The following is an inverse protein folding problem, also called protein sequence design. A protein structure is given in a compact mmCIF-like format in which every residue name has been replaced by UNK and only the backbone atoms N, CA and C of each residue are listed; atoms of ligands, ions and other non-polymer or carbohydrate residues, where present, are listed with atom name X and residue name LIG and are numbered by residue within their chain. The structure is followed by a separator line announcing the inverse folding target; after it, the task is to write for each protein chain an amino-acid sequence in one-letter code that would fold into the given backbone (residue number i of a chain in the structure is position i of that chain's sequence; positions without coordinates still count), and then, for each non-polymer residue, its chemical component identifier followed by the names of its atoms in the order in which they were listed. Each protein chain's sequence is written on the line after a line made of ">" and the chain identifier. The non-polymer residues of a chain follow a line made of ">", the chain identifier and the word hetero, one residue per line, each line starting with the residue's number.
data_IF_943274143943
#
_entry.id   IF_943274143943
#
_cell.length_a   1.000
_cell.length_b   1.000
_cell.length_c   1.000
_cell.angle_alpha   90.00
_cell.angle_beta   90.00
_cell.angle_gamma   90.00
#
_symmetry.space_group_name_H-M   'P 1'
#
loop_
_entity.id
_entity.type
_entity.pdbx_description
1 polymer ?
#
# COMPACT_ATOMS: atom_id res chain seq x y z
N UNK A 1 62.10 49.05 26.42
CA UNK A 1 61.68 47.87 25.51
C UNK A 1 59.75 48.73 24.48
N UNK A 2 60.35 49.01 23.73
CA UNK A 2 59.36 50.01 23.00
C UNK A 2 59.36 49.48 21.41
N UNK A 3 57.48 49.79 20.48
CA UNK A 3 57.25 49.82 19.28
C UNK A 3 56.71 48.77 19.12
N UNK A 4 55.29 48.80 18.69
CA UNK A 4 54.82 49.35 17.38
C UNK A 4 54.48 48.27 16.24
N UNK A 5 53.25 47.74 15.53
CA UNK A 5 53.27 47.94 14.72
C UNK A 5 51.80 47.58 14.66
N UNK A 6 50.63 48.60 13.87
CA UNK A 6 50.16 49.17 13.61
C UNK A 6 49.32 48.25 12.24
N UNK A 7 49.01 47.93 11.36
CA UNK A 7 48.93 47.44 10.22
C UNK A 7 47.35 47.85 9.00
N UNK A 8 47.04 48.99 9.30
CA UNK A 8 46.25 49.73 8.65
C UNK A 8 46.28 49.40 6.97
N UNK A 9 44.95 48.64 6.21
CA UNK A 9 44.97 48.56 4.56
C UNK A 9 43.63 48.75 4.20
N UNK A 10 42.79 49.84 4.37
CA UNK A 10 42.22 50.33 2.94
C UNK A 10 42.30 51.39 2.14
N UNK A 11 42.51 51.28 1.31
CA UNK A 11 41.64 52.62 0.10
C UNK A 11 40.47 52.03 -0.46
N UNK A 12 39.36 53.08 -0.77
CA UNK A 12 38.19 53.23 -1.67
C UNK A 12 38.15 53.37 -2.69
N UNK A 13 36.81 53.58 -3.52
CA UNK A 13 36.50 53.96 -5.12
C UNK A 13 36.17 52.75 -5.67
N UNK A 14 35.04 52.83 -6.29
CA UNK A 14 33.59 54.31 -6.74
C UNK A 14 32.63 53.84 -7.65
N UNK A 15 31.56 54.43 -7.20
CA UNK A 15 30.41 54.92 -8.23
C UNK A 15 29.64 53.40 -8.97
N UNK A 16 28.54 53.81 -8.91
CA UNK A 16 27.70 54.34 -9.46
C UNK A 16 26.89 53.55 -10.88
N UNK A 17 25.87 53.23 -10.87
CA UNK A 17 25.35 52.50 -12.05
C UNK A 17 23.95 52.55 -11.70
N UNK A 18 23.17 53.28 -12.12
CA UNK A 18 21.75 53.44 -12.39
C UNK A 18 21.30 53.17 -13.99
N UNK A 19 20.90 52.26 -13.88
CA UNK A 19 19.76 52.15 -15.10
C UNK A 19 18.70 51.61 -15.25
N UNK A 20 17.26 52.34 -14.81
CA UNK A 20 15.93 51.71 -15.94
C UNK A 20 15.93 52.62 -17.21
N UNK A 21 15.72 52.20 -18.27
CA UNK A 21 14.19 52.58 -18.32
C UNK A 21 13.43 51.60 -19.58
N UNK A 22 12.40 52.12 -19.70
CA UNK A 22 11.36 51.73 -20.65
C UNK A 22 10.27 50.60 -20.67
N UNK A 23 9.26 50.42 -20.60
CA UNK A 23 8.22 50.87 -21.08
C UNK A 23 8.15 50.08 -22.55
N UNK A 24 7.33 49.43 -22.47
CA UNK A 24 5.99 49.40 -23.65
C UNK A 24 4.73 48.28 -23.24
N UNK A 25 3.86 49.31 -23.34
CA UNK A 25 2.41 48.71 -23.46
C UNK A 25 2.13 48.59 -24.33
N UNK A 26 1.11 47.11 -24.58
CA UNK A 26 0.33 46.91 -25.47
C UNK A 26 -0.88 46.38 -24.84
N UNK A 27 -1.73 47.21 -25.14
CA UNK A 27 -2.86 47.51 -25.02
C UNK A 27 -3.83 47.80 -26.34
N UNK A 28 -4.49 46.99 -26.70
CA UNK A 28 -5.83 47.05 -27.48
C UNK A 28 -5.94 45.26 -28.50
N UNK A 29 -7.66 45.11 -28.34
CA UNK A 29 -8.01 43.99 -28.76
C UNK A 29 -9.27 43.73 -28.37
N UNK A 30 -10.32 44.33 -28.21
CA UNK A 30 -11.41 44.03 -27.80
C UNK A 30 -12.12 44.39 -29.68
N UNK A 31 -12.93 42.85 -29.92
CA UNK A 31 -13.55 42.63 -30.95
C UNK A 31 -14.53 41.49 -30.61
N UNK A 32 -15.92 42.02 -29.79
CA UNK A 32 -16.95 42.18 -31.02
C UNK A 32 -17.39 40.83 -31.49
N UNK A 33 -18.76 40.69 -31.00
CA UNK A 33 -19.91 40.02 -31.52
C UNK A 33 -20.30 39.42 -32.51
N UNK A 34 -20.42 38.32 -33.14
CA UNK A 34 -20.92 37.74 -34.28
C UNK A 34 -21.90 36.47 -33.94
N UNK A 35 -23.19 36.93 -33.86
CA UNK A 35 -23.89 35.56 -33.78
C UNK A 35 -24.27 35.02 -35.08
N UNK A 36 -24.65 33.86 -35.07
CA UNK A 36 -25.57 33.18 -36.06
C UNK A 36 -26.32 31.62 -34.97
N UNK A 37 -27.57 31.59 -34.73
CA UNK A 37 -28.68 31.60 -35.43
C UNK A 37 -28.15 30.24 -36.40
N UNK A 38 -28.35 29.51 -36.10
CA UNK A 38 -29.21 27.97 -36.90
C UNK A 38 -30.10 28.03 -36.12
N UNK A 39 -31.36 27.76 -36.18
CA UNK A 39 -32.49 27.34 -35.62
C UNK A 39 -32.70 25.59 -36.29
N UNK A 40 -33.69 24.85 -35.36
CA UNK A 40 -34.60 23.92 -35.20
C UNK A 40 -34.66 23.33 -36.81
N UNK A 41 -35.24 22.27 -36.34
CA UNK A 41 -36.09 21.17 -36.60
C UNK A 41 -36.27 19.68 -36.70
N UNK A 42 -36.82 19.00 -36.39
CA UNK A 42 -37.79 17.46 -36.48
C UNK A 42 -36.80 16.21 -36.16
N UNK A 43 -37.14 15.63 -35.83
CA UNK A 43 -38.64 15.09 -35.70
C UNK A 43 -38.23 13.68 -34.56
N UNK A 44 -39.97 13.63 -33.94
CA UNK A 44 -40.05 12.42 -33.29
C UNK A 44 -40.24 10.88 -34.94
N UNK A 45 -39.84 9.78 -34.73
CA UNK A 45 -40.23 9.00 -35.44
C UNK A 45 -40.53 7.32 -34.86
N UNK A 46 -41.73 7.27 -34.14
CA UNK A 46 -42.43 6.45 -33.91
C UNK A 46 -42.56 5.46 -34.91
N UNK A 47 -42.85 4.02 -34.86
CA UNK A 47 -42.89 3.20 -35.81
C UNK A 47 -42.34 1.82 -35.18
N UNK A 48 -43.29 0.75 -35.44
CA UNK A 48 -43.55 -0.46 -34.47
C UNK A 48 -42.94 -1.62 -35.09
N UNK A 49 -42.99 -2.35 -33.63
CA UNK A 49 -42.55 -3.87 -34.23
C UNK A 49 -43.53 -4.90 -33.15
N UNK A 50 -44.58 -5.56 -33.76
CA UNK A 50 -45.38 -6.53 -33.79
C UNK A 50 -44.11 -7.74 -32.67
N UNK A 51 -45.17 -8.27 -31.77
CA UNK A 51 -46.39 -8.71 -31.67
C UNK A 51 -45.62 -10.09 -32.17
N UNK A 52 -45.66 -10.69 -30.86
CA UNK A 52 -44.84 -12.35 -30.79
C UNK A 52 -45.06 -12.72 -29.38
N UNK A 53 -46.52 -13.15 -28.99
CA UNK A 53 -46.59 -14.22 -28.01
C UNK A 53 -45.84 -15.47 -27.63
N UNK A 54 -45.31 -15.69 -26.64
CA UNK A 54 -44.76 -17.46 -26.49
C UNK A 54 -44.96 -17.51 -25.19
N UNK A 55 -46.09 -18.42 -25.02
CA UNK A 55 -45.84 -19.34 -23.39
C UNK A 55 -45.13 -19.56 -22.84
N UNK A 56 -44.85 -19.37 -21.40
CA UNK A 56 -44.19 -20.26 -20.57
C UNK A 56 -44.70 -20.44 -18.80
N UNK A 57 -45.69 -21.31 -19.48
CA UNK A 57 -46.01 -21.64 -17.90
C UNK A 57 -44.73 -22.50 -17.05
N UNK A 58 -45.12 -21.47 -16.03
CA UNK A 58 -43.92 -22.20 -14.85
C UNK A 58 -44.70 -22.19 -13.75
N UNK A 59 -45.21 -23.18 -12.85
CA UNK A 59 -46.21 -23.24 -11.62
C UNK A 59 -45.67 -22.91 -10.59
N UNK A 60 -46.26 -21.94 -9.93
CA UNK A 60 -46.22 -20.99 -8.80
C UNK A 60 -46.40 -22.09 -7.65
N UNK A 61 -45.73 -23.34 -7.21
CA UNK A 61 -45.75 -24.34 -6.26
C UNK A 61 -44.30 -25.01 -5.89
N UNK A 62 -43.61 -24.55 -5.11
CA UNK A 62 -42.35 -24.81 -4.24
C UNK A 62 -41.22 -23.92 -3.72
N UNK A 63 -42.09 -22.77 -3.34
CA UNK A 63 -40.87 -21.76 -2.48
C UNK A 63 -41.08 -21.52 -1.00
N UNK A 64 -42.21 -22.26 -0.49
CA UNK A 64 -42.38 -22.48 1.15
C UNK A 64 -42.17 -23.31 1.34
N UNK A 65 -41.73 -25.03 0.96
CA UNK A 65 -41.36 -25.90 1.76
C UNK A 65 -39.66 -25.71 1.72
N UNK A 66 -38.72 -25.10 1.88
CA UNK A 66 -37.09 -24.92 2.16
C UNK A 66 -36.74 -24.01 3.14
N UNK A 67 -38.02 -22.98 3.32
CA UNK A 67 -37.96 -22.56 4.79
C UNK A 67 -38.20 -23.42 6.05
N UNK A 68 -38.85 -24.07 6.22
CA UNK A 68 -39.60 -25.13 7.16
C UNK A 68 -38.44 -26.29 7.50
N UNK A 69 -37.32 -26.40 6.99
CA UNK A 69 -36.15 -27.35 6.94
C UNK A 69 -35.06 -27.03 8.35
N UNK A 70 -35.01 -25.95 8.64
CA UNK A 70 -33.56 -25.70 8.95
C UNK A 70 -34.00 -25.13 10.65
N UNK A 71 -35.24 -25.74 11.28
CA UNK A 71 -35.67 -25.72 12.30
C UNK A 71 -35.64 -26.84 13.08
N UNK A 72 -34.46 -27.67 13.28
CA UNK A 72 -34.27 -28.52 14.20
C UNK A 72 -33.01 -29.28 14.20
N UNK A 73 -31.91 -29.02 14.29
CA UNK A 73 -30.86 -29.76 14.52
C UNK A 73 -30.30 -29.74 16.04
N UNK A 74 -30.60 -30.20 17.33
CA UNK A 74 -29.95 -29.91 18.40
C UNK A 74 -28.23 -30.41 18.61
N UNK A 75 -27.94 -29.08 18.90
CA UNK A 75 -27.44 -28.85 20.17
C UNK A 75 -26.27 -30.86 20.59
N UNK A 76 -24.58 -30.72 20.38
CA UNK A 76 -24.02 -30.86 22.18
C UNK A 76 -22.74 -30.37 21.79
N UNK A 77 -22.96 -29.41 22.25
CA UNK A 77 -21.42 -28.52 22.63
C UNK A 77 -21.13 -28.05 23.73
N UNK A 78 -20.88 -28.58 24.52
CA UNK A 78 -20.34 -28.35 26.19
C UNK A 78 -19.08 -27.32 25.77
N UNK A 79 -19.20 -26.36 25.86
CA UNK A 79 -18.18 -25.12 26.14
C UNK A 79 -18.11 -24.89 27.73
N UNK A 80 -16.98 -25.58 28.23
CA UNK A 80 -16.53 -24.85 29.17
C UNK A 80 -16.14 -23.70 29.37
N UNK A 81 -16.63 -22.48 29.53
CA UNK A 81 -16.54 -20.95 29.77
C UNK A 81 -15.94 -21.03 31.09
N UNK A 82 -14.31 -21.02 30.55
CA UNK A 82 -13.85 -20.21 31.43
C UNK A 82 -13.66 -18.94 32.08
N UNK A 83 -14.63 -18.34 32.31
CA UNK A 83 -14.55 -16.89 32.76
C UNK A 83 -13.28 -15.68 32.99
N UNK A 84 -12.45 -15.61 32.03
CA UNK A 84 -11.50 -15.01 31.99
C UNK A 84 -11.65 -13.68 32.88
N UNK A 85 -11.42 -13.11 34.19
CA UNK A 85 -11.79 -11.79 34.91
C UNK A 85 -11.69 -10.77 33.79
N UNK A 86 -12.69 -9.85 33.98
CA UNK A 86 -12.49 -8.96 32.71
C UNK A 86 -11.54 -7.72 33.26
N UNK A 87 -10.69 -7.47 32.96
CA UNK A 87 -9.22 -6.63 32.44
C UNK A 87 -9.58 -5.47 32.73
N UNK A 88 -10.18 -4.53 33.35
CA UNK A 88 -10.41 -3.32 33.82
C UNK A 88 -9.66 -2.90 32.14
N UNK A 89 -10.41 -1.37 31.06
CA UNK A 89 -9.46 -1.01 30.33
C UNK A 89 -8.41 -0.19 30.38
N UNK A 90 -7.38 -0.54 30.22
CA UNK A 90 -6.09 0.15 31.10
C UNK A 90 -6.10 1.92 30.68
N UNK A 91 -7.00 2.24 29.38
CA UNK A 91 -7.09 3.59 28.97
C UNK A 91 -8.87 4.23 29.92
N UNK A 92 -8.46 4.94 30.72
CA UNK A 92 -8.93 6.12 30.86
C UNK A 92 -7.61 7.42 30.66
N UNK A 93 -7.36 7.81 30.01
CA UNK A 93 -6.75 9.14 29.98
C UNK A 93 -6.25 9.48 28.52
N UNK A 94 -6.64 9.23 27.20
CA UNK A 94 -6.41 10.29 26.36
C UNK A 94 -6.62 11.77 26.32
N UNK A 95 -6.29 12.12 27.40
CA UNK A 95 -5.76 13.97 27.08
C UNK A 95 -4.02 14.15 26.71
N UNK A 96 -3.66 13.58 26.07
CA UNK A 96 -2.29 14.35 25.74
C UNK A 96 -2.66 15.36 24.71
N UNK A 97 -2.43 16.37 24.79
CA UNK A 97 -2.12 17.25 23.47
C UNK A 97 -0.69 17.06 22.61
N UNK A 98 -0.79 16.03 21.33
CA UNK A 98 0.16 15.56 21.17
C UNK A 98 0.03 16.37 19.47
N UNK A 99 0.79 16.95 19.01
CA UNK A 99 0.74 17.84 17.92
C UNK A 99 0.14 16.60 16.43
N UNK A 100 -0.11 16.82 16.06
CA UNK A 100 -1.01 16.33 14.79
C UNK A 100 -0.38 16.54 13.69
N UNK A 101 0.71 15.25 12.75
CA UNK A 101 1.19 15.80 11.82
C UNK A 101 0.44 14.90 10.83
N UNK A 102 -0.22 15.46 9.44
CA UNK A 102 -0.43 15.13 7.75
C UNK A 102 0.40 14.84 7.62
N UNK A 103 0.87 13.83 6.59
CA UNK A 103 1.45 13.78 5.66
C UNK A 103 0.63 13.75 4.31
N UNK A 104 1.43 14.66 3.51
CA UNK A 104 0.88 15.19 2.70
C UNK A 104 2.10 14.24 1.26
N UNK A 105 1.45 14.04 0.30
CA UNK A 105 2.37 13.61 -0.84
C UNK A 105 3.55 14.19 -1.50
N UNK A 106 4.36 15.08 -0.20
CA UNK A 106 5.21 15.56 -0.42
C UNK A 106 6.43 15.84 0.34
N UNK A 107 5.92 15.70 1.70
CA UNK A 107 6.59 16.04 2.70
C UNK A 107 7.81 14.83 3.08
N UNK A 108 8.80 15.21 4.03
CA UNK A 108 10.08 14.11 4.02
C UNK A 108 9.76 12.92 4.79
N UNK A 109 9.05 11.81 4.56
CA UNK A 109 8.40 10.71 5.57
C UNK A 109 9.21 10.21 6.83
N UNK A 110 10.03 10.98 7.23
CA UNK A 110 10.32 10.71 8.62
C UNK A 110 9.49 11.54 9.70
N UNK A 111 8.49 11.55 10.36
CA UNK A 111 7.98 11.97 11.54
C UNK A 111 9.80 12.49 12.50
N UNK A 112 9.67 13.64 12.47
CA UNK A 112 11.36 14.26 12.87
C UNK A 112 11.89 13.54 14.08
N UNK A 113 11.04 12.48 14.61
CA UNK A 113 11.91 11.63 15.95
C UNK A 113 11.59 10.19 16.04
N UNK A 114 11.50 9.02 15.19
CA UNK A 114 11.28 7.75 15.64
C UNK A 114 12.21 7.73 15.86
N UNK A 115 12.11 7.08 17.47
CA UNK A 115 13.53 7.30 18.25
C UNK A 115 14.87 6.64 17.47
N UNK A 116 16.08 7.26 17.24
CA UNK A 116 17.49 6.15 16.70
C UNK A 116 17.47 5.27 17.21
N UNK A 117 17.21 4.99 19.00
CA UNK A 117 16.98 3.83 19.45
C UNK A 117 16.17 2.49 18.94
N UNK A 118 15.18 2.92 17.97
CA UNK A 118 14.66 1.61 17.63
C UNK A 118 15.41 1.07 16.51
N UNK A 119 15.42 -0.23 16.30
CA UNK A 119 15.72 -1.31 15.34
C UNK A 119 15.18 -0.85 14.11
N UNK A 120 16.21 -1.61 12.80
CA UNK A 120 15.30 -1.23 11.41
C UNK A 120 14.31 -2.26 11.27
N UNK A 121 13.34 -3.40 12.24
CA UNK A 121 12.53 -3.38 11.74
C UNK A 121 11.25 -2.71 12.89
N UNK A 122 11.86 -2.50 14.10
CA UNK A 122 10.98 -1.40 14.94
C UNK A 122 11.06 -0.26 14.57
N UNK A 123 11.18 0.35 13.75
CA UNK A 123 10.68 1.89 12.71
C UNK A 123 9.92 1.02 11.46
N UNK A 124 10.21 -0.19 11.03
CA UNK A 124 9.47 -0.57 9.74
C UNK A 124 7.62 -0.78 10.65
N UNK A 125 7.65 -1.22 11.61
CA UNK A 125 6.43 -1.74 11.89
C UNK A 125 6.14 -0.24 13.02
N UNK A 126 6.83 0.31 13.13
CA UNK A 126 6.15 1.66 13.78
C UNK A 126 5.30 2.98 12.47
N UNK A 127 6.26 2.57 11.33
CA UNK A 127 5.36 3.78 10.44
C UNK A 127 4.46 2.26 9.33
N UNK A 128 4.33 1.40 9.90
CA UNK A 128 3.30 0.37 8.91
C UNK A 128 1.75 1.44 8.96
N UNK A 129 1.79 1.45 7.57
CA UNK A 129 0.29 1.97 7.24
C UNK A 129 -0.63 1.20 6.90
N UNK A 130 -1.52 0.12 7.58
CA UNK A 130 -2.10 -0.68 6.93
C UNK A 130 -2.17 -1.67 6.45
N UNK A 131 -0.29 -1.88 6.56
CA UNK A 131 0.07 -3.53 5.84
C UNK A 131 0.87 -3.91 6.80
N UNK A 132 0.70 -3.54 8.41
CA UNK A 132 1.40 -4.42 9.66
C UNK A 132 1.31 -5.96 9.18
N UNK A 133 0.11 -6.82 9.01
CA UNK A 133 -0.25 -8.30 8.95
C UNK A 133 0.92 -9.26 8.20
N UNK A 134 1.14 -7.61 6.48
CA UNK A 134 1.83 -8.29 6.06
C UNK A 134 3.33 -8.06 5.70
N UNK A 135 4.02 -7.19 6.59
CA UNK A 135 5.37 -6.92 6.87
C UNK A 135 5.68 -7.57 7.85
N UNK A 136 4.48 -8.15 8.86
CA UNK A 136 4.94 -9.30 10.03
C UNK A 136 4.85 -10.83 9.14
N UNK A 137 3.94 -10.81 8.23
CA UNK A 137 3.75 -12.20 7.51
C UNK A 137 5.24 -12.72 6.67
N UNK A 138 5.81 -11.59 6.04
CA UNK A 138 6.86 -11.50 5.09
C UNK A 138 8.09 -11.83 6.01
N UNK A 139 8.55 -10.77 7.06
CA UNK A 139 9.37 -11.12 8.04
C UNK A 139 9.22 -12.17 8.14
N UNK A 140 8.54 -12.91 9.08
CA UNK A 140 8.89 -14.35 9.89
C UNK A 140 8.48 -14.76 9.08
N UNK A 141 8.06 -14.78 7.57
CA UNK A 141 7.67 -16.15 6.82
C UNK A 141 6.66 -17.49 7.69
N UNK A 142 5.64 -16.53 8.57
CA UNK A 142 4.87 -17.21 8.59
C UNK A 142 3.36 -16.43 8.74
N UNK A 143 2.72 -17.37 9.02
CA UNK A 143 0.90 -16.89 8.96
C UNK A 143 0.63 -15.85 10.35
N UNK A 144 -0.02 -14.75 9.82
CA UNK A 144 -0.29 -13.29 10.51
C UNK A 144 -1.86 -13.43 10.72
N UNK A 145 -2.61 -14.04 11.85
CA UNK A 145 -4.12 -13.67 12.13
C UNK A 145 -4.32 -12.21 12.85
N UNK A 146 -5.56 -11.56 12.84
CA UNK A 146 -5.82 -10.68 13.48
C UNK A 146 -7.75 -11.40 14.13
N UNK A 147 -7.43 -11.73 15.33
CA UNK A 147 -8.82 -11.90 16.58
C UNK A 147 -9.47 -10.93 17.06
N UNK A 148 -10.72 -10.65 16.51
CA UNK A 148 -11.70 -9.86 17.52
C UNK A 148 -12.02 -10.21 18.96
N UNK A 149 -11.48 -9.32 20.04
CA UNK A 149 -11.20 -9.65 21.33
C UNK A 149 -12.86 -8.78 21.57
N UNK A 150 -13.35 -7.22 20.99
CA UNK A 150 -14.10 -6.51 21.56
C UNK A 150 -14.57 -5.80 20.14
N UNK A 151 -16.05 -5.84 19.88
CA UNK A 151 -16.61 -4.50 18.86
C UNK A 151 -18.04 -3.88 19.66
N UNK A 152 -17.77 -3.03 19.98
CA UNK A 152 -18.68 -2.62 20.97
C UNK A 152 -19.39 -1.44 20.56
N UNK A 153 -20.50 -0.99 20.29
CA UNK A 153 -21.15 -0.10 19.98
C UNK A 153 -21.38 0.90 20.98
N UNK A 154 -20.31 2.35 21.09
CA UNK A 154 -19.95 3.57 21.49
C UNK A 154 -21.91 4.33 21.80
N UNK A 155 -22.76 4.05 22.59
CA UNK A 155 -24.09 4.37 22.52
C UNK A 155 -23.81 6.15 22.38
N UNK A 156 -22.87 6.50 23.48
CA UNK A 156 -22.84 7.73 23.68
C UNK A 156 -22.46 8.67 22.93
N UNK A 157 -21.79 7.86 22.34
CA UNK A 157 -20.89 9.10 21.03
C UNK A 157 -21.32 8.70 19.67
N UNK A 158 -22.68 7.63 19.45
CA UNK A 158 -23.32 7.81 18.28
C UNK A 158 -24.40 8.65 18.01
N UNK A 159 -24.90 8.60 17.06
CA UNK A 159 -25.91 9.79 16.51
C UNK A 159 -26.82 8.65 15.63
N UNK A 160 -27.89 9.35 14.92
CA UNK A 160 -28.54 8.64 14.10
C UNK A 160 -27.97 8.25 12.56
N UNK A 161 -26.88 9.77 12.18
CA UNK A 161 -26.36 9.16 11.50
C UNK A 161 -25.02 8.24 10.80
N UNK A 162 -24.78 8.51 12.41
CA UNK A 162 -23.00 8.46 12.87
C UNK A 162 -23.17 7.27 13.93
N UNK A 163 -22.54 5.89 13.67
CA UNK A 163 -21.90 4.80 14.82
C UNK A 163 -20.97 4.85 15.00
N UNK A 164 -20.25 5.05 16.75
CA UNK A 164 -18.88 4.74 16.97
C UNK A 164 -18.75 3.72 17.71
N UNK A 165 -17.49 2.80 17.16
CA UNK A 165 -16.82 1.56 17.75
C UNK A 165 -16.09 1.79 18.86
N UNK A 166 -15.95 0.76 20.29
CA UNK A 166 -15.16 0.61 20.95
C UNK A 166 -14.31 -0.29 20.52
N UNK A 167 -13.42 -1.43 19.95
CA UNK A 167 -13.06 -1.84 19.10
C UNK A 167 -11.59 -2.64 19.81
N UNK A 168 -11.34 -4.05 20.21
CA UNK A 168 -10.46 -4.21 20.55
C UNK A 168 -9.66 -5.57 19.80
N UNK A 169 -8.63 -5.65 19.57
CA UNK A 169 -7.93 -7.07 18.13
C UNK A 169 -6.94 -7.57 18.91
N UNK A 170 -6.48 -8.59 19.00
CA UNK A 170 -5.53 -9.01 19.33
C UNK A 170 -4.52 -9.52 17.49
N UNK A 171 -3.10 -9.14 17.75
CA UNK A 171 -2.46 -9.73 16.39
C UNK A 171 -1.51 -10.82 16.67
N UNK A 172 -1.89 -11.76 16.04
CA UNK A 172 -1.06 -13.45 16.46
C UNK A 172 -0.14 -13.60 14.71
N UNK A 173 1.10 -13.95 15.22
CA UNK A 173 1.82 -14.58 14.29
C UNK A 173 2.01 -15.79 15.10
N UNK A 174 1.48 -17.02 14.21
CA UNK A 174 0.89 -18.11 14.35
C UNK A 174 0.25 -18.45 15.28
N UNK A 175 1.41 -19.20 16.76
CA UNK A 175 1.09 -19.23 18.33
C UNK A 175 1.17 -18.14 19.10
N UNK A 176 1.67 -17.46 18.14
CA UNK A 176 2.33 -15.96 19.19
C UNK A 176 1.26 -14.68 19.01
N UNK A 177 1.59 -14.16 20.10
CA UNK A 177 0.86 -13.01 20.40
C UNK A 177 1.50 -11.79 19.84
N UNK A 178 1.63 -11.11 19.40
CA UNK A 178 3.05 -9.30 19.05
C UNK A 178 2.27 -8.67 19.36
N UNK A 179 0.73 -8.20 19.34
CA UNK A 179 0.19 -6.71 19.15
C UNK A 179 -0.79 -6.88 19.88
N UNK A 180 -1.80 -5.95 20.43
CA UNK A 180 -2.90 -5.33 20.41
C UNK A 180 -2.85 -4.39 19.95
N UNK A 181 -4.22 -4.18 19.70
CA UNK A 181 -4.51 -2.71 19.01
C UNK A 181 -6.25 -2.01 19.63
N UNK A 182 -6.44 -1.04 20.47
CA UNK A 182 -8.04 -0.80 20.63
C UNK A 182 -7.87 0.22 19.80
N UNK A 183 -9.12 0.45 19.55
CA UNK A 183 -9.94 1.68 18.22
C UNK A 183 -10.85 2.11 18.74
N UNK A 184 -10.95 3.30 18.11
CA UNK A 184 -12.58 3.93 17.96
C UNK A 184 -12.46 4.51 16.56
N UNK A 185 -13.94 3.51 16.36
CA UNK A 185 -14.11 3.87 14.92
C UNK A 185 -15.71 3.96 14.53
N UNK A 186 -15.54 5.47 13.91
CA UNK A 186 -16.26 6.35 13.86
C UNK A 186 -16.54 5.82 12.33
N UNK A 187 -18.25 5.39 11.71
CA UNK A 187 -19.12 5.08 10.56
C UNK A 187 -19.74 6.20 10.34
N UNK A 188 -20.29 6.60 9.24
CA UNK A 188 -21.60 7.50 8.40
C UNK A 188 -22.29 6.32 7.83
N UNK A 189 -20.92 5.58 6.94
CA UNK A 189 -21.62 4.92 6.13
C UNK A 189 -22.60 3.70 6.03
N UNK A 190 -23.61 2.79 6.03
CA UNK A 190 -24.83 2.38 6.64
C UNK A 190 -23.92 1.19 5.78
N UNK A 191 -23.38 0.47 4.94
CA UNK A 191 -22.59 -0.30 4.61
C UNK A 191 -21.16 -0.62 5.22
N UNK A 192 -20.83 -0.26 5.57
CA UNK A 192 -19.78 -0.34 6.39
C UNK A 192 -19.79 -0.29 7.69
N UNK A 193 -21.40 -0.19 7.88
CA UNK A 193 -21.75 -0.24 9.35
C UNK A 193 -22.18 -1.70 9.87
N UNK A 194 -22.68 -2.16 8.52
CA UNK A 194 -22.86 -3.87 8.53
C UNK A 194 -21.60 -4.85 8.36
N UNK A 195 -20.75 -3.90 7.60
CA UNK A 195 -19.42 -4.75 7.57
C UNK A 195 -18.70 -5.03 8.80
N UNK A 196 -19.16 -3.86 9.47
CA UNK A 196 -17.75 -3.27 10.68
C UNK A 196 -18.80 -4.35 12.38
N UNK A 197 -20.35 -4.20 12.20
CA UNK A 197 -21.10 -4.77 12.93
C UNK A 197 -20.51 -6.22 13.15
N UNK A 198 -20.33 -7.19 12.04
CA UNK A 198 -20.43 -8.47 11.63
C UNK A 198 -19.21 -8.89 12.94
N UNK A 199 -17.98 -8.24 13.29
CA UNK A 199 -17.26 -8.49 14.06
C UNK A 199 -15.88 -8.99 12.96
N UNK A 200 -15.97 -9.64 11.90
CA UNK A 200 -15.28 -10.54 11.08
C UNK A 200 -14.31 -10.38 10.39
N UNK A 201 -14.89 -8.80 9.90
CA UNK A 201 -13.32 -7.80 8.91
C UNK A 201 -12.58 -6.96 9.96
N UNK A 202 -11.42 -7.27 10.06
CA UNK A 202 -10.15 -6.56 10.61
C UNK A 202 -10.51 -4.98 9.85
N UNK A 203 -9.94 -3.93 10.33
CA UNK A 203 -10.15 -2.71 9.57
C UNK A 203 -9.89 -2.36 8.33
N UNK A 204 -8.15 -2.51 8.65
CA UNK A 204 -7.29 -2.80 7.14
C UNK A 204 -7.79 -3.38 5.90
N UNK A 205 -9.11 -4.83 6.06
CA UNK A 205 -9.48 -5.17 5.18
C UNK A 205 -10.51 -4.50 4.39
N UNK A 206 -10.98 -3.71 5.65
CA UNK A 206 -12.44 -3.33 5.37
C UNK A 206 -12.20 -1.81 4.18
N UNK A 207 -11.27 -1.40 4.61
CA UNK A 207 -10.98 -0.27 3.47
C UNK A 207 -10.75 -0.94 1.65
N UNK A 208 -9.73 -2.11 1.97
CA UNK A 208 -9.78 -3.08 1.06
C UNK A 208 -11.00 -3.56 0.14
N UNK A 209 -12.02 -3.76 1.41
CA UNK A 209 -13.21 -4.45 0.48
C UNK A 209 -14.16 -3.78 -0.32
N UNK A 210 -13.98 -2.58 0.47
CA UNK A 210 -14.78 -1.33 -0.25
C UNK A 210 -13.99 -0.18 -0.97
N UNK A 211 -13.05 -0.80 -1.70
CA UNK A 211 -12.21 -0.39 -2.80
C UNK A 211 -11.67 0.93 -2.24
N UNK A 212 -11.66 1.50 -1.11
CA UNK A 212 -11.02 2.88 -0.16
C UNK A 212 -9.49 2.66 0.22
N UNK A 213 -9.02 4.10 -1.06
CA UNK A 213 -7.44 4.41 0.12
C UNK A 213 -7.49 5.20 1.41
N UNK A 214 -7.20 4.72 2.56
CA UNK A 214 -7.02 5.44 3.36
C UNK A 214 -5.89 6.66 3.89
N UNK A 215 -6.45 7.62 3.77
CA UNK A 215 -5.54 8.91 4.53
C UNK A 215 -5.16 8.03 5.89
N UNK A 216 -3.71 8.26 6.16
CA UNK A 216 -2.83 7.49 6.76
C UNK A 216 -1.95 8.89 7.88
N UNK A 217 -2.15 8.95 8.97
CA UNK A 217 -2.06 10.07 9.87
C UNK A 217 -1.21 9.19 11.22
N UNK A 218 0.31 9.16 11.29
CA UNK A 218 0.80 9.08 12.75
C UNK A 218 1.12 9.70 13.37
N UNK A 219 -0.07 9.74 14.44
CA UNK A 219 0.01 10.94 15.61
C UNK A 219 0.92 10.88 16.76
N UNK A 220 1.26 9.78 17.04
CA UNK A 220 2.56 9.78 18.06
C UNK A 220 2.98 8.06 18.09
N UNK A 221 4.54 7.59 18.13
CA UNK A 221 5.01 6.53 18.54
C UNK A 221 5.62 6.74 19.55
N UNK A 222 6.14 5.58 20.50
CA UNK A 222 6.67 5.80 21.55
C UNK A 222 7.56 4.39 21.99
N UNK A 223 8.64 4.39 21.89
CA UNK A 223 9.20 3.05 22.10
C UNK A 223 9.66 2.89 23.93
N UNK A 224 9.07 2.55 24.87
CA UNK A 224 9.51 2.67 26.35
C UNK A 224 10.66 2.40 26.59
N UNK A 225 10.53 1.11 26.36
CA UNK A 225 11.93 0.18 26.71
C UNK A 225 11.73 -1.57 25.97
N UNK A 226 12.59 -2.56 26.26
CA UNK A 226 12.03 -3.90 25.65
C UNK A 226 11.42 -4.10 24.40
N UNK A 227 12.08 -3.90 23.20
CA UNK A 227 11.72 -3.94 21.68
C UNK A 227 9.88 -3.44 22.19
N UNK A 228 9.10 -2.68 22.81
CA UNK A 228 7.78 -2.85 22.74
C UNK A 228 7.56 -1.46 22.15
N UNK A 229 6.58 -1.44 21.35
CA UNK A 229 6.27 -0.04 20.36
C UNK A 229 4.87 0.18 20.33
N UNK A 230 4.37 1.57 20.83
CA UNK A 230 3.13 1.95 21.64
C UNK A 230 3.27 2.61 20.35
N UNK A 231 2.11 2.75 19.41
CA UNK A 231 1.73 3.83 18.28
C UNK A 231 0.32 4.22 18.23
N UNK A 232 -0.19 5.56 17.86
CA UNK A 232 -0.98 6.40 17.91
C UNK A 232 -1.47 6.72 16.43
N UNK A 233 -2.35 6.11 15.87
CA UNK A 233 -2.57 7.15 14.00
C UNK A 233 -3.97 7.18 13.61
N UNK A 234 -4.26 7.27 12.70
CA UNK A 234 -5.72 7.63 12.43
C UNK A 234 -5.68 7.19 10.88
N UNK A 235 -6.27 6.35 10.64
CA UNK A 235 -7.33 6.08 9.26
C UNK A 235 -8.34 6.92 8.94
N UNK A 236 -8.31 7.37 7.63
CA UNK A 236 -9.68 8.21 7.49
C UNK A 236 -9.90 7.70 5.94
N UNK A 237 -11.09 8.03 5.74
CA UNK A 237 -11.60 7.58 3.96
C UNK A 237 -13.44 8.07 4.35
N UNK A 238 -13.88 8.08 2.82
CA UNK A 238 -15.30 9.03 2.65
C UNK A 238 -16.07 7.96 3.32
N UNK A 239 -16.90 8.46 4.49
CA UNK A 239 -17.67 7.58 5.56
C UNK A 239 -17.49 7.02 6.88
N UNK A 240 -15.89 6.91 7.49
CA UNK A 240 -15.15 6.34 7.87
C UNK A 240 -13.40 6.75 8.31
N UNK A 241 -13.59 6.44 9.57
CA UNK A 241 -12.92 7.56 10.71
C UNK A 241 -11.84 6.52 11.88
N UNK A 242 -10.83 6.07 11.63
CA UNK A 242 -10.31 5.23 12.80
C UNK A 242 -9.12 5.89 13.84
N UNK A 243 -9.48 5.97 14.89
CA UNK A 243 -8.51 5.88 15.94
C UNK A 243 -7.82 5.03 16.44
N UNK A 244 -6.47 4.62 16.43
CA UNK A 244 -5.78 3.12 16.48
C UNK A 244 -4.58 3.22 17.16
N UNK A 245 -5.28 2.74 18.90
CA UNK A 245 -4.34 2.64 19.48
C UNK A 245 -3.52 1.39 19.52
N UNK A 246 -1.93 1.07 19.06
CA UNK A 246 -1.66 -0.27 19.02
C UNK A 246 -0.29 -0.24 19.50
N UNK A 247 -0.04 -1.63 20.46
CA UNK A 247 1.09 -2.11 21.62
C UNK A 247 1.67 -3.21 20.73
N UNK A 248 3.06 -3.27 19.97
CA UNK A 248 3.45 -3.84 20.06
C UNK A 248 4.73 -4.34 20.53
N UNK A 249 4.89 -5.80 20.76
CA UNK A 249 6.11 -6.81 21.01
C UNK A 249 6.69 -7.44 20.26
N UNK A 250 8.15 -6.34 19.77
CA UNK A 250 8.80 -6.92 18.54
C UNK A 250 9.27 -8.00 19.07
N UNK A 251 9.53 -8.25 20.25
CA UNK A 251 10.55 -9.70 20.73
C UNK A 251 9.80 -10.84 20.58
N UNK A 252 8.46 -10.68 20.69
CA UNK A 252 7.49 -11.79 20.36
C UNK A 252 7.70 -12.40 19.01
N UNK A 253 8.29 -11.51 17.94
CA UNK A 253 8.32 -11.97 16.58
C UNK A 253 8.74 -13.03 16.61
N UNK A 254 8.94 -14.21 15.88
CA UNK A 254 9.41 -15.87 16.16
C UNK A 254 10.92 -15.07 15.14
N UNK A 255 12.19 -15.40 15.93
CA UNK A 255 13.01 -15.23 14.83
C UNK A 255 13.13 -16.18 13.59
N UNK A 256 13.53 -15.11 12.41
CA UNK A 256 13.52 -15.36 10.92
C UNK A 256 13.83 -17.19 10.94
N UNK A 257 13.44 -17.21 10.04
CA UNK A 257 14.21 -18.59 9.37
C UNK A 257 15.38 -18.67 8.97
N UNK A 258 17.02 -19.41 9.58
CA UNK A 258 18.06 -18.52 9.21
C UNK A 258 18.02 -19.65 7.76
N UNK A 259 18.80 -18.43 6.84
CA UNK A 259 19.16 -19.12 5.62
C UNK A 259 19.56 -20.35 5.44
N UNK A 260 19.09 -21.64 5.14
CA UNK A 260 19.62 -22.65 4.72
C UNK A 260 20.74 -22.27 3.66
N UNK A 261 22.05 -22.81 3.80
CA UNK A 261 23.06 -22.32 2.98
C UNK A 261 22.57 -22.97 1.52
N UNK A 262 21.87 -22.08 0.61
CA UNK A 262 21.21 -23.20 -1.03
C UNK A 262 22.21 -22.79 -1.77
N UNK A 263 22.36 -24.01 -2.57
CA UNK A 263 23.61 -23.79 -3.66
C UNK A 263 22.96 -23.60 -4.58
N UNK A 264 23.13 -22.58 -4.92
CA UNK A 264 22.59 -21.03 -5.84
C UNK A 264 22.65 -21.26 -7.07
N UNK A 265 23.14 -23.08 -7.43
CA UNK A 265 23.76 -23.18 -8.62
C UNK A 265 22.34 -23.99 -9.40
N UNK A 266 21.47 -24.79 -8.35
CA UNK A 266 20.55 -25.51 -8.81
C UNK A 266 19.45 -24.55 -9.35
N UNK A 267 19.04 -23.48 -8.51
CA UNK A 267 17.70 -22.99 -8.55
C UNK A 267 17.30 -22.08 -9.93
N UNK A 268 18.80 -21.47 -10.28
CA UNK A 268 18.09 -20.83 -11.80
C UNK A 268 18.40 -21.72 -13.03
N UNK A 269 18.67 -23.14 -13.05
CA UNK A 269 18.12 -24.00 -14.04
C UNK A 269 16.35 -24.15 -13.69
N UNK A 270 15.83 -24.15 -12.91
CA UNK A 270 14.27 -25.29 -12.95
C UNK A 270 13.28 -23.76 -13.77
N UNK A 271 13.84 -22.34 -13.58
CA UNK A 271 13.07 -21.35 -14.06
C UNK A 271 12.99 -20.96 -15.52
N UNK A 272 14.32 -21.57 -16.07
CA UNK A 272 14.80 -21.17 -17.78
C UNK A 272 14.16 -21.95 -18.52
N UNK A 273 12.57 -23.08 -17.86
CA UNK A 273 12.55 -24.38 -18.87
C UNK A 273 10.74 -24.19 -19.11
N UNK A 274 10.44 -22.97 -19.27
CA UNK A 274 8.72 -23.27 -19.26
C UNK A 274 8.75 -22.55 -20.77
N UNK A 275 9.13 -22.63 -21.86
CA UNK A 275 8.44 -22.68 -23.54
C UNK A 275 9.32 -23.60 -24.50
N UNK A 276 8.17 -25.22 -24.47
CA UNK A 276 8.12 -25.72 -25.83
C UNK A 276 6.97 -26.71 -25.63
N UNK A 277 5.58 -26.70 -26.33
CA UNK A 277 5.03 -27.67 -26.24
C UNK A 277 5.32 -28.36 -27.32
N UNK A 278 5.40 -29.92 -27.06
CA UNK A 278 5.20 -30.88 -28.08
C UNK A 278 5.66 -32.27 -27.58
N UNK A 279 4.83 -33.36 -27.90
CA UNK A 279 5.38 -34.38 -27.89
C UNK A 279 5.55 -35.39 -26.53
N UNK A 280 4.44 -35.86 -25.94
CA UNK A 280 3.97 -37.17 -25.55
C UNK A 280 4.69 -38.43 -24.89
N UNK A 281 4.38 -38.46 -23.81
CA UNK A 281 4.31 -39.80 -22.93
C UNK A 281 5.59 -40.93 -22.55
N UNK A 282 5.44 -41.59 -21.69
CA UNK A 282 5.50 -41.25 -20.07
C UNK A 282 6.19 -42.15 -19.49
N UNK A 283 6.18 -42.30 -17.92
CA UNK A 283 6.48 -42.86 -17.05
C UNK A 283 8.31 -42.50 -16.50
N UNK A 284 8.32 -41.56 -15.30
CA UNK A 284 9.01 -41.94 -14.44
C UNK A 284 8.66 -41.03 -12.92
N UNK A 285 8.87 -41.70 -11.67
CA UNK A 285 8.83 -41.29 -10.17
C UNK A 285 9.02 -39.76 -9.77
N UNK A 286 7.71 -39.06 -9.14
CA UNK A 286 8.28 -38.23 -8.26
C UNK A 286 8.86 -36.90 -8.55
N UNK A 287 8.00 -36.20 -9.15
CA UNK A 287 7.89 -35.02 -9.52
C UNK A 287 7.47 -34.27 -7.91
N UNK A 288 8.30 -33.56 -6.89
CA UNK A 288 7.48 -32.37 -6.59
C UNK A 288 6.85 -31.41 -7.32
N UNK A 289 5.85 -31.21 -7.28
CA UNK A 289 4.95 -30.10 -7.71
C UNK A 289 5.21 -28.47 -7.34
N UNK A 290 5.76 -27.82 -7.50
CA UNK A 290 6.32 -26.62 -7.66
C UNK A 290 4.79 -25.36 -8.10
N UNK A 291 4.07 -26.34 -8.54
CA UNK A 291 2.73 -25.46 -9.23
C UNK A 291 1.83 -25.24 -8.00
N UNK A 292 1.92 -25.16 -7.11
CA UNK A 292 0.71 -24.98 -5.94
C UNK A 292 1.53 -23.82 -4.76
N UNK A 293 1.84 -23.25 -5.26
CA UNK A 293 1.73 -21.69 -4.39
C UNK A 293 0.90 -20.76 -5.20
N UNK A 294 -0.53 -20.85 -4.14
CA UNK A 294 -1.66 -19.90 -4.68
C UNK A 294 -1.05 -18.29 -5.30
N UNK A 295 -1.19 -18.10 -7.02
CA UNK A 295 -0.48 -17.23 -7.39
C UNK A 295 -1.24 -15.95 -6.80
N UNK A 296 -1.93 -15.57 -6.02
CA UNK A 296 -2.37 -14.54 -5.65
C UNK A 296 -2.04 -13.71 -4.38
N UNK A 297 -0.88 -13.31 -4.18
CA UNK A 297 -0.18 -12.31 -3.74
C UNK A 297 -1.32 -11.21 -3.61
N UNK A 298 -2.14 -10.78 -4.15
CA UNK A 298 -3.12 -9.92 -4.46
C UNK A 298 -4.08 -9.87 -3.38
N UNK A 299 -4.71 -11.38 -2.93
CA UNK A 299 -5.66 -11.45 -2.06
C UNK A 299 -5.39 -11.41 -0.78
N UNK A 300 -3.69 -11.26 -0.30
CA UNK A 300 -3.75 -11.85 0.95
C UNK A 300 -3.81 -10.70 1.89
N UNK A 301 -5.10 -9.84 1.69
CA UNK A 301 -5.71 -9.00 2.87
C UNK A 301 -7.08 -9.19 3.02
N UNK A 302 -7.89 -10.26 2.13
CA UNK A 302 -9.28 -10.78 2.30
C UNK A 302 -9.59 -11.44 3.21
N UNK A 303 -8.73 -12.50 3.41
CA UNK A 303 -8.79 -13.21 4.77
C UNK A 303 -8.19 -12.17 6.29
N UNK A 304 -8.84 -12.98 7.17
CA UNK A 304 -8.33 -12.19 8.96
C UNK A 304 -6.90 -12.72 9.12
N UNK A 305 -6.22 -13.58 8.27
CA UNK A 305 -5.43 -14.31 8.01
C UNK A 305 -4.88 -14.00 6.62
N UNK A 306 -3.21 -13.78 7.11
CA UNK A 306 -2.15 -13.15 5.41
C UNK A 306 -1.04 -14.05 5.61
N UNK A 307 -0.34 -14.75 4.69
CA UNK A 307 0.71 -15.94 4.82
C UNK A 307 1.05 -15.35 3.01
N UNK A 308 2.82 -14.66 3.30
CA UNK A 308 3.34 -14.91 2.09
C UNK A 308 3.96 -16.21 2.47
N UNK A 309 3.88 -16.77 1.24
CA UNK A 309 4.85 -18.35 1.01
C UNK A 309 5.79 -17.60 0.21
N UNK A 310 7.02 -17.28 0.69
CA UNK A 310 8.14 -16.96 -0.50
C UNK A 310 8.83 -18.15 0.42
N UNK A 311 9.34 -18.93 -0.87
CA UNK A 311 10.21 -19.98 -0.64
C UNK A 311 11.42 -19.69 0.22
N UNK A 312 11.27 -20.83 1.83
CA UNK A 312 11.67 -20.78 3.07
C UNK A 312 13.84 -20.86 2.30
N UNK A 313 14.05 -20.06 3.21
CA UNK A 313 15.53 -20.23 3.12
C UNK A 313 16.56 -19.33 1.92
N UNK A 314 15.86 -19.17 0.90
CA UNK A 314 15.71 -18.13 0.17
C UNK A 314 16.47 -16.59 0.22
N UNK A 315 15.14 -16.51 1.01
CA UNK A 315 15.53 -14.62 1.34
C UNK A 315 15.70 -14.72 2.64
N UNK A 316 16.61 -13.49 3.05
CA UNK A 316 16.59 -12.98 4.37
C UNK A 316 14.82 -12.65 5.03
N UNK A 317 14.64 -12.16 5.81
CA UNK A 317 13.57 -11.61 6.74
C UNK A 317 12.96 -10.03 5.71
N UNK A 318 14.45 -9.04 6.09
CA UNK A 318 14.03 -7.84 4.94
C UNK A 318 14.03 -7.77 2.93
N UNK A 319 14.87 -8.81 2.83
CA UNK A 319 14.33 -9.22 1.44
C UNK A 319 13.12 -9.65 0.99
N UNK A 320 12.55 -10.35 2.00
CA UNK A 320 10.81 -10.86 1.73
C UNK A 320 9.96 -9.67 1.69
N UNK A 321 10.15 -8.87 2.93
CA UNK A 321 9.43 -7.94 2.63
C UNK A 321 9.33 -6.51 1.56
N UNK A 322 10.96 -6.50 1.01
CA UNK A 322 10.92 -5.92 0.13
C UNK A 322 10.24 -6.18 -1.21
N UNK A 323 10.39 -8.21 -1.61
CA UNK A 323 9.85 -8.28 -2.21
C UNK A 323 8.38 -8.37 -2.82
N UNK A 324 7.46 -8.09 -0.90
CA UNK A 324 5.67 -8.72 -0.99
C UNK A 324 5.44 -7.09 -1.00
N UNK A 325 6.50 -6.16 -0.76
CA UNK A 325 5.44 -4.62 -0.83
C UNK A 325 4.70 -4.45 -1.89
N UNK A 326 3.14 -4.34 -1.93
CA UNK A 326 2.79 -3.61 -2.70
C UNK A 326 2.77 -2.06 -2.64
N UNK A 327 3.47 -1.67 -3.24
CA UNK A 327 3.78 -0.32 -3.23
C UNK A 327 5.14 0.22 -1.65
N UNK A 328 5.32 1.35 -1.96
CA UNK A 328 5.68 2.58 -0.93
C UNK A 328 6.94 1.78 -0.59
N UNK A 329 8.24 1.16 -1.51
CA UNK A 329 9.49 1.10 -1.02
C UNK A 329 10.00 1.78 -0.16
N UNK A 330 9.93 3.07 -1.08
CA UNK A 330 10.58 4.05 -0.53
C UNK A 330 10.71 4.72 0.88
N UNK A 331 8.97 4.43 1.61
CA UNK A 331 9.19 4.53 2.80
C UNK A 331 9.74 3.25 3.65
N UNK A 332 9.31 1.80 3.37
CA UNK A 332 10.27 0.71 3.73
C UNK A 332 11.79 0.69 3.95
N UNK A 333 12.21 1.37 2.76
CA UNK A 333 13.98 1.80 3.04
C UNK A 333 13.99 2.99 3.67
N UNK A 334 13.36 3.70 3.71
CA UNK A 334 13.43 5.22 4.52
C UNK A 334 13.65 4.85 6.17
N UNK A 335 12.53 3.64 6.26
CA UNK A 335 12.21 3.27 7.95
C UNK A 335 13.35 2.62 8.27
N UNK A 336 13.92 1.94 7.34
CA UNK A 336 14.10 0.76 7.50
C UNK A 336 15.92 1.47 7.78
N UNK A 337 16.18 2.42 7.20
CA UNK A 337 17.87 3.02 7.00
C UNK A 337 18.09 4.35 7.59
N UNK A 338 16.70 4.98 8.01
CA UNK A 338 16.71 5.73 9.33
C UNK A 338 17.13 7.29 8.38
N UNK A 339 17.26 7.29 6.94
CA UNK A 339 17.48 7.89 6.02
C UNK A 339 16.42 8.46 4.93
N UNK A 340 16.35 9.96 4.76
CA UNK A 340 15.14 10.39 3.46
C UNK A 340 15.68 9.22 2.13
N UNK A 341 14.19 8.84 1.62
CA UNK A 341 14.71 8.50 0.40
C UNK A 341 14.11 9.09 -0.69
N UNK A 342 15.11 9.40 -1.98
CA UNK A 342 14.53 10.27 -2.80
C UNK A 342 14.03 9.14 -4.12
N UNK A 343 13.12 9.67 -4.68
CA UNK A 343 12.59 9.20 -6.12
C UNK A 343 13.69 9.56 -7.64
N UNK A 344 14.13 9.69 -8.06
CA UNK A 344 14.83 10.29 -9.34
C UNK A 344 14.05 9.37 -10.65
N UNK A 345 13.62 10.52 -11.34
CA UNK A 345 13.38 9.56 -12.72
C UNK A 345 14.24 10.61 -13.41
N UNK A 346 15.24 9.06 -13.85
CA UNK A 346 16.23 9.17 -14.83
C UNK A 346 15.58 9.19 -16.64
N UNK A 347 14.41 8.84 -16.69
CA UNK A 347 14.11 8.67 -18.35
C UNK A 347 12.26 8.58 -18.48
N UNK A 348 11.62 9.19 -19.13
CA UNK A 348 10.29 8.85 -19.25
C UNK A 348 10.14 9.07 -20.58
N UNK A 349 10.16 7.62 -21.45
CA UNK A 349 10.23 7.55 -22.87
C UNK A 349 8.72 8.54 -23.75
N UNK A 350 8.92 8.92 -24.99
CA UNK A 350 7.69 9.19 -25.33
C UNK A 350 6.39 8.32 -25.59
N UNK A 351 5.16 8.75 -25.68
CA UNK A 351 4.09 7.73 -25.43
C UNK A 351 4.42 7.09 -26.77
N UNK A 352 4.34 6.02 -26.75
CA UNK A 352 4.25 4.84 -27.50
C UNK A 352 3.13 4.30 -28.34
N UNK A 353 2.36 3.87 -29.06
CA UNK A 353 0.39 3.73 -29.36
C UNK A 353 0.47 2.43 -28.19
N UNK A 354 -0.35 2.26 -27.65
CA UNK A 354 -0.28 0.92 -27.39
C UNK A 354 -1.18 0.43 -28.44
N UNK A 355 -0.76 -1.50 -28.68
CA UNK A 355 -1.37 -1.93 -29.62
C UNK A 355 -2.51 -2.75 -28.75
N UNK A 356 -2.93 -3.07 -27.54
CA UNK A 356 -3.76 -3.26 -26.74
C UNK A 356 -4.92 -2.90 -26.67
N UNK A 357 -5.92 -3.29 -26.89
CA UNK A 357 -7.46 -2.51 -26.69
C UNK A 357 -7.57 -2.15 -25.40
N UNK A 358 -8.04 -1.17 -26.00
CA UNK A 358 -8.57 0.17 -24.79
C UNK A 358 -7.36 0.94 -23.78
N UNK A 359 -6.20 0.75 -24.28
CA UNK A 359 -4.86 1.73 -23.61
C UNK A 359 -4.74 2.61 -25.12
N UNK A 360 -4.39 3.82 -24.84
CA UNK A 360 -3.98 4.86 -25.63
C UNK A 360 -3.32 5.66 -25.93
N UNK A 361 -1.60 4.91 -24.98
CA UNK A 361 -0.66 5.17 -24.78
C UNK A 361 0.15 4.21 -23.78
N UNK A 362 1.54 3.93 -24.00
CA UNK A 362 2.57 2.98 -23.67
C UNK A 362 3.54 3.95 -23.25
N UNK A 363 4.30 4.27 -22.07
CA UNK A 363 5.41 4.58 -21.69
C UNK A 363 6.29 3.94 -21.33
N UNK A 364 7.90 3.70 -21.38
CA UNK A 364 8.83 3.08 -20.96
C UNK A 364 9.13 4.47 -19.83
N UNK A 365 9.35 3.97 -18.98
CA UNK A 365 9.71 5.14 -17.57
C UNK A 365 11.40 4.57 -16.41
N UNK A 366 11.94 5.28 -16.07
CA UNK A 366 13.23 4.64 -15.48
C UNK A 366 13.27 5.67 -14.06
N UNK A 367 13.19 4.95 -12.91
CA UNK A 367 13.47 5.67 -11.77
C UNK A 367 14.40 4.90 -10.95
N UNK A 368 15.15 5.63 -10.44
CA UNK A 368 15.74 5.31 -9.27
C UNK A 368 15.45 5.77 -7.67
N UNK A 369 15.46 4.78 -7.08
CA UNK A 369 15.72 5.45 -5.53
C UNK A 369 16.61 5.14 -4.60
N UNK A 370 17.53 6.41 -4.52
CA UNK A 370 18.43 7.11 -3.68
C UNK A 370 18.95 7.74 -1.87
N UNK A 371 19.54 7.17 -1.26
CA UNK A 371 19.61 7.49 -0.16
C UNK A 371 19.69 8.98 0.53
N UNK A 372 19.79 9.15 1.41
CA UNK A 372 19.98 10.72 1.69
C UNK A 372 21.18 11.01 1.39
N UNK A 373 22.76 10.14 1.61
CA UNK A 373 23.26 10.26 1.26
C UNK A 373 23.57 9.93 -0.55
N UNK A 374 22.69 10.17 -1.34
CA UNK A 374 22.69 9.96 -2.88
C UNK A 374 23.42 8.39 -3.32
N UNK A 375 23.30 7.68 -2.39
CA UNK A 375 23.70 5.94 -2.49
C UNK A 375 22.57 5.64 -3.17
N UNK A 376 22.78 4.58 -4.60
CA UNK A 376 21.50 4.14 -5.49
C UNK A 376 20.83 2.52 -4.26
N UNK A 377 19.92 2.70 -4.13
CA UNK A 377 19.16 1.75 -3.59
C UNK A 377 18.65 0.80 -4.07
N UNK A 378 17.85 1.16 -5.42
CA UNK A 378 17.18 0.51 -5.88
C UNK A 378 16.80 1.01 -7.81
N UNK A 379 16.41 0.21 -8.74
CA UNK A 379 16.69 0.99 -10.15
C UNK A 379 15.43 0.53 -10.48
N UNK A 380 14.43 1.05 -10.83
CA UNK A 380 12.89 0.71 -11.32
C UNK A 380 12.80 1.25 -13.05
N UNK A 381 12.52 0.32 -13.49
CA UNK A 381 11.85 0.24 -15.11
C UNK A 381 10.54 -0.02 -14.82
N UNK A 382 10.20 0.49 -15.75
CA UNK A 382 8.23 0.39 -15.82
C UNK A 382 8.16 0.52 -17.18
N UNK A 383 7.05 -0.20 -17.36
CA UNK A 383 5.98 0.07 -18.86
C UNK A 383 4.74 0.41 -18.62
N UNK A 384 4.35 1.57 -18.22
CA UNK A 384 2.93 2.16 -17.85
C UNK A 384 2.17 2.14 -18.85
N UNK A 385 1.02 1.49 -19.11
CA UNK A 385 -0.06 1.88 -20.15
C UNK A 385 -1.42 2.56 -19.42
N UNK A 386 -1.76 2.95 -20.27
CA UNK A 386 -2.62 4.70 -19.64
C UNK A 386 -4.08 4.10 -20.77
N UNK A 387 -5.50 4.09 -19.93
CA UNK A 387 -6.46 4.40 -21.14
C UNK A 387 -6.76 5.79 -20.96
N UNK A 388 -6.68 6.96 -20.32
CA UNK A 388 -7.19 8.50 -20.32
C UNK A 388 -6.06 9.37 -20.68
N UNK A 389 -6.58 10.29 -21.18
CA UNK A 389 -5.81 11.26 -22.00
C UNK A 389 -4.97 12.06 -20.67
N UNK A 390 -5.76 12.33 -19.50
CA UNK A 390 -5.48 13.01 -18.63
C UNK A 390 -4.46 12.50 -17.75
N UNK A 391 -4.37 10.76 -17.66
CA UNK A 391 -3.70 10.05 -17.25
C UNK A 391 -1.89 9.81 -18.42
N UNK A 392 -2.31 9.95 -19.22
CA UNK A 392 -1.18 9.84 -20.39
C UNK A 392 -0.28 11.03 -19.73
N UNK A 393 -0.91 12.40 -19.96
CA UNK A 393 -0.91 13.96 -19.66
C UNK A 393 0.33 13.93 -18.44
N UNK A 394 -0.26 13.14 -17.03
CA UNK A 394 0.43 12.96 -15.66
C UNK A 394 1.87 12.51 -16.21
N UNK A 395 1.58 11.19 -17.19
CA UNK A 395 3.07 10.10 -16.87
C UNK A 395 3.65 11.14 -17.42
N UNK A 396 3.88 11.81 -18.34
CA UNK A 396 4.27 12.22 -19.54
C UNK A 396 5.31 13.36 -18.99
N UNK A 397 4.56 14.17 -17.75
CA UNK A 397 5.20 15.06 -17.12
C UNK A 397 6.36 14.92 -16.44
N UNK A 398 6.16 13.66 -16.15
CA UNK A 398 7.74 13.03 -15.52
C UNK A 398 7.36 13.39 -13.71
N UNK A 399 6.69 14.35 -13.26
CA UNK A 399 6.59 15.25 -12.01
C UNK A 399 6.11 14.56 -10.82
N UNK A 400 5.75 13.37 -11.09
CA UNK A 400 5.26 12.40 -9.54
C UNK A 400 5.85 10.88 -9.51
N UNK A 401 6.43 10.13 -8.18
CA UNK A 401 5.87 8.78 -8.43
C UNK A 401 5.27 8.14 -9.40
N UNK A 402 5.17 6.81 -9.36
CA UNK A 402 3.91 6.33 -9.95
C UNK A 402 3.09 5.60 -8.94
N UNK A 403 3.32 6.01 -8.16
CA UNK A 403 1.98 5.52 -7.13
C UNK A 403 0.76 6.64 -6.98
N UNK A 404 1.60 8.14 -7.31
CA UNK A 404 0.55 9.07 -7.52
C UNK A 404 0.25 9.19 -8.65
N UNK A 405 0.27 8.64 -9.75
CA UNK A 405 -0.49 8.02 -11.26
C UNK A 405 -1.25 7.35 -10.58
N UNK A 406 -1.77 6.78 -9.63
CA UNK A 406 -2.64 5.61 -9.38
C UNK A 406 -3.89 6.75 -8.32
N UNK A 407 -3.10 7.17 -7.41
CA UNK A 407 -3.80 8.26 -6.00
C UNK A 407 -4.32 9.38 -6.05
N UNK A 408 -3.95 10.03 -7.48
CA UNK A 408 -4.40 11.15 -7.37
C UNK A 408 -5.32 11.96 -8.43
N UNK A 409 -6.33 11.19 -8.70
CA UNK A 409 -7.57 11.53 -9.22
C UNK A 409 -8.00 12.33 -8.50
N UNK A 410 -8.02 12.84 -7.03
CA UNK A 410 -8.82 13.66 -6.54
C UNK A 410 -10.26 13.48 -6.23
N UNK A 411 -10.83 12.71 -7.16
CA UNK A 411 -12.22 11.84 -7.36
C UNK A 411 -12.39 11.00 -6.27
N UNK A 412 -13.84 11.78 -5.72
CA UNK A 412 -13.99 10.07 -4.48
C UNK A 412 -14.03 9.10 -4.68
N UNK A 413 -13.66 8.51 -6.80
CA UNK A 413 -13.57 7.23 -7.19
C UNK A 413 -11.86 6.68 -6.91
N UNK A 414 -11.57 7.42 -6.31
CA UNK A 414 -9.70 6.61 -6.07
C UNK A 414 -9.71 5.39 -5.61
N UNK A 415 -9.69 4.09 -7.16
CA UNK A 415 -9.79 3.02 -6.66
C UNK A 415 -8.63 2.38 -5.93
N UNK A 416 -8.03 1.67 -5.17
CA UNK A 416 -7.17 0.94 -4.66
C UNK A 416 -6.80 0.08 -5.71
N UNK A 417 -5.34 0.16 -6.76
CA UNK A 417 -4.78 -0.80 -7.40
C UNK A 417 -4.36 -1.85 -6.76
N UNK A 418 -5.12 -2.42 -7.62
CA UNK A 418 -4.91 -4.19 -7.62
C UNK A 418 -2.98 -4.48 -7.85
N UNK A 419 -3.05 -5.28 -7.44
CA UNK A 419 -1.48 -5.16 -7.08
C UNK A 419 -1.09 -6.94 -7.33
N UNK A 420 -0.25 -7.27 -8.43
CA UNK A 420 -0.09 -9.06 -8.58
C UNK A 420 1.26 -9.02 -8.42
N UNK A 421 2.04 -10.13 -7.68
CA UNK A 421 3.13 -9.85 -7.75
C UNK A 421 3.89 -11.20 -8.65
N UNK A 422 4.86 -10.45 -9.43
CA UNK A 422 4.49 -11.55 -11.07
C UNK A 422 5.84 -12.60 -10.94
N UNK A 423 7.09 -12.07 -10.65
CA UNK A 423 8.41 -12.77 -10.33
C UNK A 423 8.82 -12.14 -9.58
N UNK A 424 9.82 -13.18 -8.58
CA UNK A 424 11.05 -12.87 -8.05
C UNK A 424 12.58 -13.44 -8.41
N UNK A 425 13.44 -12.72 -8.22
CA UNK A 425 14.51 -13.24 -8.53
C UNK A 425 15.93 -13.11 -7.64
N UNK A 426 17.06 -14.16 -7.27
CA UNK A 426 18.34 -13.03 -6.74
C UNK A 426 19.25 -12.97 -8.07
N UNK A 427 19.88 -12.35 -7.57
CA UNK A 427 20.66 -12.11 -8.80
C UNK A 427 22.09 -12.44 -8.33
N UNK A 428 23.09 -12.65 -9.78
CA UNK A 428 24.37 -13.22 -9.44
C UNK A 428 25.13 -12.05 -8.65
N UNK A 429 24.67 -10.81 -8.64
CA UNK A 429 25.38 -9.54 -8.13
C UNK A 429 26.79 -9.29 -9.19
N UNK A 430 26.61 -9.53 -9.90
CA UNK A 430 27.66 -9.47 -11.00
C UNK A 430 27.78 -7.43 -11.81
N UNK A 431 26.35 -7.36 -11.34
CA UNK A 431 25.67 -5.63 -11.77
C UNK A 431 26.04 -4.92 -10.92
N UNK A 432 25.98 -5.52 -9.51
CA UNK A 432 26.10 -4.84 -7.93
C UNK A 432 24.72 -5.02 -7.28
N UNK A 433 23.32 -5.49 -8.43
CA UNK A 433 22.36 -5.67 -8.07
C UNK A 433 22.42 -7.52 -7.43
N UNK A 434 21.06 -7.74 -6.16
CA UNK A 434 21.18 -9.16 -5.66
C UNK A 434 19.89 -9.41 -5.81
N UNK A 435 19.11 -8.22 -5.85
CA UNK A 435 17.64 -8.73 -5.90
C UNK A 435 16.63 -8.52 -6.86
N UNK A 436 15.95 -8.94 -7.30
CA UNK A 436 14.82 -8.58 -8.57
C UNK A 436 13.35 -9.02 -7.79
N UNK A 437 12.71 -7.66 -8.46
CA UNK A 437 11.07 -8.68 -8.51
C UNK A 437 10.21 -7.71 -9.63
N UNK A 438 9.53 -8.79 -10.30
CA UNK A 438 8.62 -7.54 -11.17
C UNK A 438 7.10 -8.26 -10.43
N UNK A 439 6.26 -6.57 -10.97
CA UNK A 439 4.69 -7.02 -10.24
C UNK A 439 4.30 -6.23 -11.70
N UNK A 440 2.85 -6.08 -10.92
CA UNK A 440 1.96 -5.51 -11.88
C UNK A 440 1.08 -4.80 -11.00
N UNK A 441 0.87 -3.35 -11.29
CA UNK A 441 -0.33 -2.40 -10.61
C UNK A 441 -1.29 -2.44 -11.85
N UNK A 442 -2.77 -2.36 -11.35
CA UNK A 442 -3.43 -2.10 -12.39
C UNK A 442 -4.78 -1.42 -11.84
N UNK A 443 -5.40 -0.35 -12.34
CA UNK A 443 -7.09 -0.25 -12.15
C UNK A 443 -7.56 0.07 -13.28
N UNK A 444 -8.83 0.18 -13.20
CA UNK A 444 -9.74 0.66 -14.32
C UNK A 444 -9.12 1.58 -15.47
N UNK A 445 -8.52 2.46 -15.32
CA UNK A 445 -7.77 3.15 -16.34
C UNK A 445 -6.49 3.08 -16.54
N UNK A 446 -5.53 2.48 -15.84
CA UNK A 446 -4.25 2.10 -15.72
C UNK A 446 -3.71 0.79 -15.81
N UNK A 447 -2.16 0.16 -16.10
CA UNK A 447 -2.18 -0.92 -15.87
C UNK A 447 -0.42 -0.45 -16.37
N UNK A 448 0.21 -0.86 -15.02
CA UNK A 448 1.79 -0.87 -15.23
C UNK A 448 2.34 -2.32 -14.62
N UNK A 449 3.68 -2.55 -15.15
CA UNK A 449 4.04 -3.53 -14.72
C UNK A 449 5.86 -2.28 -14.51
N UNK A 450 5.90 -3.11 -13.31
CA UNK A 450 7.35 -2.65 -12.58
C UNK A 450 8.42 -3.75 -12.81
N UNK A 451 9.41 -3.65 -13.28
CA UNK A 451 10.31 -4.36 -12.60
C UNK A 451 11.53 -3.49 -11.21
N UNK A 452 12.08 -3.96 -10.23
CA UNK A 452 12.73 -3.32 -9.28
C UNK A 452 13.96 -3.91 -9.34
N UNK A 453 15.00 -3.90 -9.20
CA UNK A 453 16.28 -4.24 -8.80
C UNK A 453 17.12 -3.60 -7.80
N UNK A 454 17.80 -4.53 -6.81
CA UNK A 454 17.80 -4.10 -5.33
C UNK A 454 19.49 -3.97 -4.77
N UNK A 455 20.18 -3.01 -5.20
CA UNK A 455 21.53 -3.12 -4.89
C UNK A 455 22.04 -4.28 -3.64
N UNK A 456 23.14 -4.54 -4.05
CA UNK A 456 23.60 -5.83 -2.75
C UNK A 456 24.27 -5.06 -1.65
N UNK A 457 24.64 -3.83 -1.48
CA UNK A 457 25.45 -3.03 -0.80
C UNK A 457 24.19 -2.52 0.24
N UNK A 458 22.63 -3.12 0.31
CA UNK A 458 21.18 -2.57 0.92
C UNK A 458 21.46 -4.17 2.27
N UNK A 459 22.35 -5.24 1.90
CA UNK A 459 21.96 -6.00 2.14
C UNK A 459 23.41 -6.64 2.99
N UNK A 460 24.05 -5.96 2.36
CA UNK A 460 25.62 -6.41 3.37
C UNK A 460 25.79 -5.86 4.65
N UNK A 461 25.38 -4.87 5.13
CA UNK A 461 24.97 -4.43 6.39
C UNK A 461 24.90 -4.97 7.64
N UNK A 462 26.00 -6.06 8.27
CA UNK A 462 25.62 -7.01 9.09
C UNK A 462 25.37 -5.75 10.47
N UNK A 463 25.22 -4.60 10.28
CA UNK A 463 25.41 -3.72 11.35
C UNK A 463 23.92 -3.19 11.92
N UNK A 464 22.92 -4.10 11.07
CA UNK A 464 21.29 -4.35 11.30
C UNK A 464 21.05 -5.50 11.85
N UNK A 465 21.33 -6.83 11.99
CA UNK A 465 21.12 -7.42 13.28
C UNK A 465 21.99 -7.57 14.02
#
# INVERSE_FOLDING_TARGET
>A
MASREEGDGQPARTAAGQEDPASSETRLGAGRAGGSHFGDLMGAGLLPLDGGDADANLDAHDADEVAKKIEHADLDATADARATPATEPRYKGLNRACASQRFGAGSPFLPARVGKDLSPLERILATANGNLQRIVSSWCNRSVRVQVVRNEINEAASTDTKVVYDRCVELWCEDSKFGMADSIVTIESPKLMEAVSSGRVGIGQLFRQFDMLPAFELLSVVAPDNNEIDRVYRLSAVGIMCEIHELLDASMLPSPPVPTSVDVGAVNAASSKAANPGASDPASAGQQDSSNVPNHYGDLMAGTATSVNIHDGQFRPFERVLLTANGNVQRLLSSFLDEPIRVHVMETGAPVAAPEAGFIASFNRHAQLRSGRGDLLCDAKSLVRVRSQELAAKVESGLRDIGAVFGTSGSEDAQMPHFELVATQRLDGSEGYSLSRTYELSTADASVIVVEQFQESLFENDKFM
#
